data_IF_198354786962
#
_entry.id   IF_198354786962
#
_cell.length_a   1.000
_cell.length_b   1.000
_cell.length_c   1.000
_cell.angle_alpha   90.00
_cell.angle_beta   90.00
_cell.angle_gamma   90.00
#
_symmetry.space_group_name_H-M   'P 1'
#
loop_
_entity.id
_entity.type
_entity.pdbx_description
1 polymer ?
#
# COMPACT_ATOMS: atom_id res chain seq x y z
N UNK A 1 -8.87 -8.23 21.36
CA UNK A 1 -7.08 -8.71 21.95
C UNK A 1 -7.08 -8.28 22.83
N UNK A 2 -7.28 -9.46 24.14
CA UNK A 2 -6.96 -9.28 25.56
C UNK A 2 -5.83 -9.64 26.39
N UNK A 3 -5.10 -10.61 25.83
CA UNK A 3 -4.12 -10.91 26.38
C UNK A 3 -2.81 -10.51 25.96
N UNK A 4 -2.07 -10.36 26.95
CA UNK A 4 -0.27 -9.85 25.85
C UNK A 4 -0.18 -9.74 25.22
N UNK A 5 0.10 -11.51 24.79
CA UNK A 5 0.51 -11.70 23.52
C UNK A 5 -0.44 -11.31 22.14
N UNK A 6 -1.55 -11.44 22.20
CA UNK A 6 -2.12 -11.12 21.68
C UNK A 6 -1.85 -9.33 21.01
N UNK A 7 -2.00 -8.44 21.80
CA UNK A 7 -1.30 -7.11 21.90
C UNK A 7 0.04 -6.92 20.92
N UNK A 8 0.98 -8.02 21.41
CA UNK A 8 1.99 -8.09 21.10
C UNK A 8 2.51 -8.54 19.26
N UNK A 9 1.34 -9.60 19.18
CA UNK A 9 1.45 -9.98 17.94
C UNK A 9 0.34 -9.09 16.61
N UNK A 10 -0.59 -8.25 17.08
CA UNK A 10 -1.29 -7.19 16.61
C UNK A 10 -0.26 -6.03 16.14
N UNK A 11 0.53 -5.75 17.21
CA UNK A 11 1.61 -5.00 16.70
C UNK A 11 2.82 -5.37 15.64
N UNK A 12 3.00 -6.61 16.31
CA UNK A 12 3.91 -7.07 15.02
C UNK A 12 3.17 -6.95 14.00
N UNK A 13 2.24 -7.53 13.50
CA UNK A 13 1.39 -7.39 12.16
C UNK A 13 1.08 -5.67 11.44
N UNK A 14 0.68 -5.03 12.32
CA UNK A 14 0.74 -3.75 12.09
C UNK A 14 2.23 -2.65 11.63
N UNK A 15 3.43 -3.54 11.91
CA UNK A 15 4.81 -3.21 11.95
C UNK A 15 4.97 -3.54 10.34
N UNK A 16 4.74 -5.16 10.29
CA UNK A 16 5.29 -5.75 9.47
C UNK A 16 4.31 -4.80 7.64
N UNK A 17 3.03 -4.58 8.41
CA UNK A 17 2.40 -3.83 7.16
C UNK A 17 2.81 -2.33 6.33
N UNK A 18 2.98 -1.60 7.58
CA UNK A 18 3.34 -0.40 7.36
C UNK A 18 4.82 -0.43 6.44
N UNK A 19 5.95 -1.44 6.90
CA UNK A 19 7.12 -1.66 6.71
C UNK A 19 6.91 -2.22 4.72
N UNK A 20 5.98 -2.98 4.43
CA UNK A 20 5.67 -3.36 3.40
C UNK A 20 4.87 -2.47 2.60
N UNK A 21 4.04 -1.40 2.93
CA UNK A 21 3.67 -0.39 2.48
C UNK A 21 4.73 0.60 1.56
N UNK A 22 6.03 1.26 2.58
CA UNK A 22 6.66 1.81 2.14
C UNK A 22 7.65 1.22 0.95
N UNK A 23 8.06 0.11 1.79
CA UNK A 23 9.17 -0.72 0.34
C UNK A 23 8.35 -0.64 -1.18
N UNK A 24 6.95 -0.57 -0.84
CA UNK A 24 5.98 -0.91 -2.16
C UNK A 24 5.99 0.63 -3.03
N UNK A 25 5.59 2.25 -2.00
CA UNK A 25 5.50 2.97 -2.58
C UNK A 25 6.51 3.92 -3.01
N UNK A 26 7.99 3.34 -2.03
CA UNK A 26 8.75 3.62 -1.90
C UNK A 26 9.64 3.88 -3.84
N UNK A 27 9.90 4.81 -4.23
CA UNK A 27 10.73 4.75 -5.51
C UNK A 27 12.32 4.43 -5.06
N UNK A 28 12.35 3.25 -5.53
CA UNK A 28 14.70 3.34 -5.59
C UNK A 28 14.77 2.85 -6.77
N UNK A 29 15.64 2.86 -7.46
CA UNK A 29 16.64 2.55 -8.30
C UNK A 29 16.25 0.53 -8.66
N UNK A 30 15.72 0.07 -7.10
CA UNK A 30 15.37 -1.15 -7.49
C UNK A 30 13.77 -1.90 -7.71
N UNK A 31 12.97 -0.53 -7.47
CA UNK A 31 11.57 -0.76 -7.43
C UNK A 31 11.30 0.45 -8.59
N UNK A 32 11.36 0.07 -10.06
CA UNK A 32 11.21 0.62 -11.08
C UNK A 32 9.74 0.41 -11.43
N UNK A 33 8.81 1.62 -11.27
CA UNK A 33 7.21 1.62 -11.95
C UNK A 33 7.40 1.57 -12.92
N UNK A 34 6.57 1.30 -13.45
CA UNK A 34 5.88 0.90 -15.35
C UNK A 34 4.76 1.77 -15.26
N UNK A 35 4.57 2.92 -16.00
CA UNK A 35 3.79 3.33 -16.41
C UNK A 35 2.95 2.59 -17.48
N UNK A 36 1.48 2.18 -16.89
CA UNK A 36 0.85 1.71 -17.85
C UNK A 36 -0.27 2.35 -18.65
N UNK A 37 -0.70 2.56 -20.20
CA UNK A 37 -1.00 3.42 -20.76
C UNK A 37 -2.75 2.53 -21.20
N UNK A 38 -3.32 3.60 -20.30
CA UNK A 38 -4.99 3.53 -20.34
C UNK A 38 -5.88 4.66 -21.51
N UNK A 39 -6.63 3.58 -22.22
CA UNK A 39 -7.38 4.56 -23.29
C UNK A 39 -7.93 5.98 -22.95
N UNK A 40 -8.11 6.08 -21.20
CA UNK A 40 -8.88 7.06 -20.61
C UNK A 40 -7.93 8.07 -20.12
N UNK A 41 -6.64 7.75 -20.36
CA UNK A 41 -5.68 8.80 -19.57
C UNK A 41 -5.48 9.12 -18.38
N UNK A 42 -5.65 7.80 -17.37
CA UNK A 42 -5.37 7.53 -15.76
C UNK A 42 -4.30 7.45 -16.26
N UNK A 43 -3.25 8.06 -14.62
CA UNK A 43 -1.84 7.61 -14.58
C UNK A 43 -1.22 6.50 -13.75
N UNK A 44 -2.00 5.56 -14.05
CA UNK A 44 -1.69 3.98 -13.23
C UNK A 44 -0.26 4.00 -13.60
N UNK A 45 0.29 3.38 -12.19
CA UNK A 45 1.81 2.85 -12.54
C UNK A 45 1.69 0.94 -11.77
N UNK A 46 2.58 0.41 -12.35
CA UNK A 46 2.69 -1.03 -11.66
C UNK A 46 3.99 -1.21 -11.55
N UNK A 47 4.67 -1.88 -10.40
CA UNK A 47 5.72 -2.63 -10.13
C UNK A 47 5.11 -3.87 -9.98
N UNK A 48 6.24 -4.93 -10.36
CA UNK A 48 6.50 -6.36 -9.65
C UNK A 48 8.00 -6.53 -9.23
N UNK A 49 7.80 -7.70 -8.07
CA UNK A 49 9.11 -8.45 -8.00
C UNK A 49 8.51 -9.86 -7.74
N UNK A 50 9.84 -10.72 -7.31
CA UNK A 50 9.49 -11.72 -7.10
C UNK A 50 10.64 -12.31 -5.93
N UNK A 51 9.39 -12.49 -4.65
CA UNK A 51 10.14 -12.90 -3.15
C UNK A 51 10.33 -14.31 -2.93
N UNK A 52 11.53 -14.74 -2.67
CA UNK A 52 11.70 -16.49 -3.15
C UNK A 52 12.28 -16.23 -1.29
N UNK A 53 13.10 -15.31 -0.99
CA UNK A 53 13.44 -15.84 0.38
C UNK A 53 13.63 -14.57 1.67
N UNK A 54 12.62 -13.78 1.47
CA UNK A 54 12.23 -12.93 2.65
C UNK A 54 10.71 -13.42 3.17
N UNK A 55 11.77 -13.60 4.67
CA UNK A 55 10.33 -14.22 5.76
C UNK A 55 9.39 -13.21 5.90
N UNK A 56 9.44 -12.24 5.85
CA UNK A 56 8.61 -11.28 5.95
C UNK A 56 7.55 -10.64 5.06
N UNK A 57 7.97 -11.22 3.99
CA UNK A 57 6.97 -10.96 3.09
C UNK A 57 6.44 -12.93 2.36
N UNK A 58 4.99 -12.63 1.74
CA UNK A 58 4.54 -13.68 0.88
C UNK A 58 5.50 -14.34 -0.15
N UNK A 59 6.07 -15.67 0.09
CA UNK A 59 6.67 -16.09 -1.60
C UNK A 59 6.08 -16.08 -2.83
N UNK A 60 6.37 -15.57 -3.77
CA UNK A 60 5.78 -15.52 -4.74
C UNK A 60 6.10 -14.37 -5.65
N UNK A 61 5.05 -13.92 -6.52
CA UNK A 61 5.44 -12.63 -7.10
C UNK A 61 4.61 -12.07 -6.74
N UNK A 62 5.02 -10.58 -6.63
CA UNK A 62 3.88 -9.60 -5.38
C UNK A 62 3.99 -8.27 -6.28
N UNK A 63 2.82 -7.98 -6.77
CA UNK A 63 2.54 -6.50 -7.61
C UNK A 63 2.09 -5.66 -6.69
N UNK A 64 2.36 -4.44 -6.99
CA UNK A 64 1.75 -3.37 -6.45
C UNK A 64 1.39 -2.31 -7.94
N UNK A 65 -0.39 -1.63 -7.40
CA UNK A 65 -0.58 -1.23 -8.34
C UNK A 65 -0.75 0.53 -7.72
N UNK A 66 -0.65 1.37 -8.25
CA UNK A 66 -0.73 2.95 -7.75
C UNK A 66 -1.48 3.74 -8.99
N UNK A 67 -2.25 4.73 -8.60
CA UNK A 67 -2.93 5.55 -9.05
C UNK A 67 -2.66 6.94 -8.35
N UNK A 68 -2.87 8.34 -9.03
CA UNK A 68 -2.70 9.36 -8.12
C UNK A 68 -3.43 10.20 -8.86
N UNK A 69 -3.99 10.38 -8.17
CA UNK A 69 -4.75 12.15 -8.46
C UNK A 69 -4.30 13.80 -7.62
N UNK A 70 -4.98 14.44 -8.13
CA UNK A 70 -4.66 15.82 -7.49
C UNK A 70 -6.42 16.24 -7.20
N UNK A 71 -5.99 16.08 -5.94
CA UNK A 71 -7.33 16.98 -5.87
C UNK A 71 -7.23 18.55 -4.63
N UNK A 72 -8.14 19.56 -4.90
CA UNK A 72 -8.22 20.63 -4.36
C UNK A 72 -8.79 20.75 -2.96
N UNK A 73 -8.36 19.97 -2.08
CA UNK A 73 -9.13 19.69 -0.93
C UNK A 73 -8.01 19.28 0.66
N UNK A 74 -8.66 19.29 1.64
CA UNK A 74 -7.81 19.57 2.98
C UNK A 74 -7.02 18.08 3.53
N UNK A 75 -5.92 17.92 3.00
CA UNK A 75 -5.23 16.63 3.48
C UNK A 75 -5.58 15.74 4.40
N UNK A 76 -6.18 16.71 5.93
CA UNK A 76 -6.45 15.69 6.58
C UNK A 76 -7.93 15.42 6.81
N UNK A 77 -9.31 16.11 6.07
CA UNK A 77 -9.88 16.38 5.71
C UNK A 77 -10.31 14.79 4.65
N UNK A 78 -9.52 14.95 3.92
CA UNK A 78 -9.44 13.75 3.08
C UNK A 78 -9.61 12.31 3.93
N UNK A 79 -7.95 12.15 4.41
CA UNK A 79 -7.42 11.32 5.44
C UNK A 79 -8.88 11.06 6.07
N UNK A 80 -9.47 12.00 6.82
CA UNK A 80 -10.71 11.37 7.82
C UNK A 80 -11.85 10.67 7.19
N UNK A 81 -12.20 11.14 5.75
CA UNK A 81 -13.45 10.48 4.46
C UNK A 81 -12.63 9.25 4.58
N UNK A 82 -11.43 8.79 3.69
CA UNK A 82 -10.75 7.64 3.67
C UNK A 82 -10.47 6.57 4.79
N UNK A 83 -10.67 7.15 6.40
CA UNK A 83 -10.85 6.35 7.33
C UNK A 83 -11.86 6.15 7.59
N UNK A 84 -12.69 6.63 7.32
CA UNK A 84 -14.71 6.15 7.27
C UNK A 84 -15.44 5.29 7.03
N UNK A 85 -15.34 3.54 7.40
CA UNK A 85 -15.67 2.71 6.70
C UNK A 85 -17.04 2.95 6.86
N UNK A 86 -17.92 3.82 6.93
CA UNK A 86 -19.69 3.78 7.03
C UNK A 86 -19.21 4.44 5.27
N UNK A 87 -18.33 5.48 4.34
CA UNK A 87 -18.53 5.87 3.37
C UNK A 87 -17.86 5.37 2.43
N UNK A 88 -17.09 3.66 2.90
CA UNK A 88 -16.67 2.72 1.73
C UNK A 88 -16.97 2.73 0.21
N UNK A 89 -18.66 3.31 0.25
CA UNK A 89 -19.41 2.87 -1.39
C UNK A 89 -19.86 3.94 -1.77
N UNK A 90 -18.94 5.43 -1.31
CA UNK A 90 -19.29 6.55 -1.98
C UNK A 90 -17.71 6.64 -3.21
#
# INVERSE_FOLDING_TARGET
VATLAGRKSTLRLAQRMSNSFYKAVGASTYHTWTKVTTKTGEDVRVSSRKNISDPAEPVGVIVCAVSSVWLPVSPLALLEFLRDDTRRNE
#
